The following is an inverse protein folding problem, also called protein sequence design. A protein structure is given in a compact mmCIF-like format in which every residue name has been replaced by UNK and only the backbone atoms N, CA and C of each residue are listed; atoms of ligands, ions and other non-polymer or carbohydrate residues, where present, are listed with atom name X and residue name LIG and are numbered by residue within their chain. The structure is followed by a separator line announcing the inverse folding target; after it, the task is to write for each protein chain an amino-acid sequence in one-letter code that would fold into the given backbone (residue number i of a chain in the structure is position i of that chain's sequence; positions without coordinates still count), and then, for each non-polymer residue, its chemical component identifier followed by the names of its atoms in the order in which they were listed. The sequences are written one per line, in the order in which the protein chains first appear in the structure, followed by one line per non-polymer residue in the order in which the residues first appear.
data_IF_940973607316
#
_entry.id   IF_940973607316
#
_cell.length_a   1.000
_cell.length_b   1.000
_cell.length_c   1.000
_cell.angle_alpha   90.00
_cell.angle_beta   90.00
_cell.angle_gamma   90.00
#
_symmetry.space_group_name_H-M   'P 1'
#
loop_
_entity.id
_entity.type
_entity.pdbx_description
1 polymer ?
#
# COMPACT_ATOMS: atom_id res chain seq x y z
N UNK A 1 -13.28 -25.85 -23.27
CA UNK A 1 -12.32 -25.10 -23.42
C UNK A 1 -13.33 -23.61 -24.23
N UNK A 2 -13.82 -22.36 -23.70
CA UNK A 2 -14.74 -21.85 -24.22
C UNK A 2 -14.05 -20.92 -25.53
N UNK A 3 -14.96 -21.00 -26.56
CA UNK A 3 -14.52 -20.39 -27.55
C UNK A 3 -13.95 -18.88 -27.93
N UNK A 4 -13.36 -18.25 -28.32
CA UNK A 4 -13.09 -17.17 -28.22
C UNK A 4 -14.68 -15.76 -28.69
N UNK A 5 -15.16 -16.21 -29.42
CA UNK A 5 -16.78 -15.62 -29.66
C UNK A 5 -17.58 -15.90 -28.26
N UNK A 6 -17.18 -17.31 -27.27
CA UNK A 6 -17.85 -17.01 -26.23
C UNK A 6 -16.98 -16.21 -25.08
N UNK A 7 -16.31 -16.15 -25.05
CA UNK A 7 -14.99 -15.40 -24.23
C UNK A 7 -15.32 -14.12 -24.20
N UNK A 8 -15.54 -13.14 -25.84
CA UNK A 8 -16.00 -11.53 -26.28
C UNK A 8 -17.46 -11.84 -25.74
N UNK A 9 -18.18 -12.75 -26.40
CA UNK A 9 -19.88 -12.18 -25.79
C UNK A 9 -20.15 -12.41 -24.09
N UNK A 10 -19.18 -13.25 -23.50
CA UNK A 10 -19.70 -13.35 -22.10
C UNK A 10 -18.87 -12.08 -21.29
N UNK A 11 -17.45 -12.07 -21.83
CA UNK A 11 -16.69 -11.07 -20.85
C UNK A 11 -16.78 -9.35 -21.15
N UNK A 12 -17.27 -9.03 -23.00
CA UNK A 12 -17.93 -8.26 -23.04
C UNK A 12 -19.08 -7.39 -22.85
N UNK A 13 -20.09 -8.63 -22.51
CA UNK A 13 -21.63 -8.09 -22.33
C UNK A 13 -21.50 -7.92 -21.13
N UNK A 14 -21.05 -8.93 -20.21
CA UNK A 14 -20.89 -8.90 -18.62
C UNK A 14 -19.85 -7.93 -17.89
N UNK A 15 -18.79 -7.76 -18.63
CA UNK A 15 -18.22 -6.72 -17.99
C UNK A 15 -18.22 -5.23 -17.99
N UNK A 16 -18.94 -5.25 -19.62
CA UNK A 16 -19.73 -4.18 -19.85
C UNK A 16 -21.41 -3.80 -19.12
N UNK A 17 -21.77 -4.91 -18.20
CA UNK A 17 -22.96 -4.33 -17.62
C UNK A 17 -22.37 -4.04 -16.29
N UNK A 18 -21.30 -4.85 -15.69
CA UNK A 18 -20.61 -4.52 -14.45
C UNK A 18 -20.13 -3.27 -14.62
N UNK A 19 -19.44 -2.51 -15.40
CA UNK A 19 -19.13 -1.22 -15.64
C UNK A 19 -20.01 -0.38 -15.94
N UNK A 20 -21.20 -0.11 -16.19
CA UNK A 20 -22.53 0.27 -16.58
C UNK A 20 -22.76 0.28 -14.87
N UNK A 21 -23.10 -0.57 -14.24
CA UNK A 21 -24.02 -0.75 -12.90
C UNK A 21 -22.47 -0.12 -11.84
N UNK A 22 -21.66 -0.27 -11.53
CA UNK A 22 -20.13 0.77 -11.10
C UNK A 22 -20.27 1.75 -11.25
N UNK A 23 -20.54 2.57 -12.62
CA UNK A 23 -20.55 3.69 -13.08
C UNK A 23 -21.73 4.40 -12.12
N UNK A 24 -23.07 3.94 -12.41
CA UNK A 24 -24.38 3.59 -11.70
C UNK A 24 -24.32 4.17 -10.11
N UNK A 25 -24.00 3.28 -9.90
CA UNK A 25 -23.45 3.74 -8.35
C UNK A 25 -22.35 4.34 -7.57
N UNK A 26 -21.51 5.29 -8.53
CA UNK A 26 -20.46 5.96 -8.27
C UNK A 26 -19.38 5.86 -8.05
N UNK A 27 -18.98 4.91 -9.40
CA UNK A 27 -17.98 4.33 -9.97
C UNK A 27 -17.34 2.87 -8.82
N UNK A 28 -16.12 2.28 -9.37
CA UNK A 28 -15.16 1.50 -8.37
C UNK A 28 -14.96 2.15 -7.31
N UNK A 29 -14.96 1.08 -6.13
CA UNK A 29 -13.79 1.32 -4.92
C UNK A 29 -12.85 0.00 -5.11
N UNK A 30 -11.80 1.39 -5.11
CA UNK A 30 -10.77 -0.15 -4.78
C UNK A 30 -10.27 -0.01 -2.76
N UNK A 31 -10.88 -1.22 -2.45
CA UNK A 31 -10.92 -0.76 -0.83
C UNK A 31 -9.41 -1.67 -0.35
N UNK A 32 -8.53 -1.72 -1.12
CA UNK A 32 -7.27 -2.33 -0.10
C UNK A 32 -6.30 -1.82 -1.25
N UNK A 33 -5.37 -1.44 -1.21
CA UNK A 33 -3.85 -0.78 -2.12
C UNK A 33 -2.95 -0.75 -1.42
N UNK A 34 -1.65 -0.67 -1.66
CA UNK A 34 -0.43 -0.16 -1.50
C UNK A 34 0.41 1.19 -2.83
N UNK A 35 -0.35 1.82 -2.21
CA UNK A 35 0.54 3.10 -3.60
C UNK A 35 1.82 3.35 -3.18
N UNK A 36 2.33 3.37 -2.06
CA UNK A 36 3.51 3.60 -1.85
C UNK A 36 4.51 2.48 -2.27
N UNK A 37 4.30 1.49 -2.09
CA UNK A 37 4.80 0.46 -2.94
C UNK A 37 4.82 -0.31 -4.48
N UNK A 38 3.50 0.59 -4.91
CA UNK A 38 2.67 0.20 -6.32
C UNK A 38 3.96 0.81 -7.59
N UNK A 39 4.13 0.04 -8.45
CA UNK A 39 4.98 0.04 -9.82
C UNK A 39 6.17 0.13 -9.56
N UNK A 40 6.52 -0.90 -8.94
CA UNK A 40 8.33 -1.13 -8.38
C UNK A 40 8.54 -2.58 -9.56
N UNK A 41 8.33 -2.92 -10.22
CA UNK A 41 8.36 -3.92 -11.00
C UNK A 41 9.86 -3.76 -11.69
N UNK A 42 10.55 -2.40 -11.64
CA UNK A 42 11.55 -2.33 -12.35
C UNK A 42 12.85 -3.04 -11.68
N UNK A 43 13.73 -3.41 -12.09
CA UNK A 43 14.85 -3.79 -11.49
C UNK A 43 15.29 -3.06 -10.19
N UNK A 44 15.76 -1.59 -11.01
CA UNK A 44 16.40 -0.63 -10.15
C UNK A 44 15.76 -0.78 -8.49
N UNK A 45 14.72 -1.00 -8.58
CA UNK A 45 14.42 -0.67 -7.08
C UNK A 45 15.07 -2.27 -6.32
N UNK A 46 15.32 -2.97 -6.40
CA UNK A 46 15.90 -4.42 -5.74
C UNK A 46 17.18 -4.71 -6.28
N UNK A 47 18.01 -4.00 -7.49
CA UNK A 47 19.51 -4.53 -7.49
C UNK A 47 19.71 -4.38 -6.82
N UNK A 48 20.18 -3.39 -6.36
CA UNK A 48 20.76 -3.09 -4.90
C UNK A 48 21.20 -4.16 -3.67
N UNK A 49 19.84 -5.15 -3.72
CA UNK A 49 19.81 -6.25 -2.74
C UNK A 49 20.38 -7.52 -3.67
N UNK A 50 20.61 -7.30 -4.85
CA UNK A 50 20.91 -8.31 -5.28
C UNK A 50 20.07 -9.78 -6.28
N UNK A 51 18.74 -9.09 -6.28
CA UNK A 51 17.53 -9.40 -6.21
C UNK A 51 16.85 -8.20 -7.48
N UNK A 52 15.65 -8.88 -8.14
CA UNK A 52 14.67 -8.69 -9.09
C UNK A 52 13.09 -8.75 -8.43
N UNK A 53 12.61 -7.54 -8.90
CA UNK A 53 11.08 -7.19 -8.42
C UNK A 53 10.04 -9.05 -8.74
N UNK A 54 10.51 -9.99 -10.25
CA UNK A 54 10.02 -10.75 -10.45
C UNK A 54 10.54 -12.07 -9.87
N UNK A 55 11.54 -12.01 -9.35
CA UNK A 55 12.30 -13.19 -8.83
C UNK A 55 11.93 -12.86 -7.02
N UNK A 56 11.43 -11.81 -6.77
CA UNK A 56 11.10 -11.18 -5.42
C UNK A 56 9.14 -11.66 -5.46
N UNK A 57 8.94 -11.54 -6.28
CA UNK A 57 7.32 -11.96 -6.96
C UNK A 57 7.15 -13.75 -6.39
N UNK A 58 8.09 -14.43 -6.44
CA UNK A 58 8.06 -15.90 -6.47
C UNK A 58 8.22 -16.03 -4.90
N UNK A 59 8.72 -15.37 -3.88
CA UNK A 59 9.32 -15.89 -2.73
C UNK A 59 8.31 -16.21 -1.99
N UNK A 60 7.81 -17.04 -1.03
CA UNK A 60 6.67 -16.87 0.10
C UNK A 60 6.60 -15.70 0.86
N UNK A 61 5.38 -14.76 1.60
CA UNK A 61 5.28 -14.01 2.02
C UNK A 61 5.82 -13.42 3.33
N UNK A 62 6.11 -14.21 3.98
CA UNK A 62 7.52 -13.60 5.06
C UNK A 62 8.38 -13.66 4.33
N UNK A 63 8.87 -13.24 3.56
CA UNK A 63 10.28 -13.20 2.68
C UNK A 63 9.96 -11.97 1.98
N UNK A 64 9.28 -12.07 1.52
CA UNK A 64 8.51 -10.25 0.90
C UNK A 64 8.30 -9.43 1.33
N UNK A 65 7.74 -9.84 2.92
CA UNK A 65 7.66 -8.58 3.89
C UNK A 65 9.35 -7.97 4.36
N UNK A 66 10.33 -8.96 4.14
CA UNK A 66 11.92 -8.14 4.16
C UNK A 66 11.92 -7.71 3.03
N UNK A 67 11.92 -8.14 1.99
CA UNK A 67 12.49 -7.07 0.42
C UNK A 67 11.39 -5.82 0.87
N UNK A 68 10.42 -5.32 1.31
CA UNK A 68 9.93 -4.07 2.16
C UNK A 68 11.21 -3.23 2.37
N UNK A 69 11.65 -4.02 3.36
CA UNK A 69 12.73 -3.30 3.95
C UNK A 69 14.18 -2.74 3.34
N UNK A 70 14.11 -4.00 2.40
CA UNK A 70 15.03 -3.43 1.16
C UNK A 70 14.41 -2.29 0.18
N UNK A 71 13.35 -2.38 -0.64
CA UNK A 71 12.84 -0.90 -0.55
C UNK A 71 12.50 -0.12 -0.67
N UNK A 72 12.65 0.06 1.02
CA UNK A 72 12.52 1.26 2.10
C UNK A 72 14.21 1.85 1.60
N UNK A 73 14.88 1.04 1.59
CA UNK A 73 16.15 1.65 1.31
C UNK A 73 16.76 2.18 0.26
N UNK A 74 16.37 1.86 -0.85
CA UNK A 74 16.37 1.74 -2.41
C UNK A 74 15.36 3.23 -3.00
N UNK A 75 15.99 3.27 -4.09
CA UNK A 75 15.39 4.73 -5.03
C UNK A 75 13.76 4.85 -4.91
N UNK A 76 13.09 3.66 -4.64
CA UNK A 76 11.80 3.65 -4.50
C UNK A 76 11.27 4.97 -3.61
N UNK A 77 11.60 4.83 -2.50
CA UNK A 77 11.18 5.77 -1.04
C UNK A 77 12.14 6.86 -1.50
N UNK A 78 12.84 7.28 -2.31
CA UNK A 78 13.19 8.51 -2.91
C UNK A 78 11.99 9.72 -2.74
N UNK A 79 12.01 10.59 -1.81
CA UNK A 79 10.60 11.55 -2.78
C UNK A 79 9.94 11.67 -3.65
N UNK A 80 11.04 12.28 -4.47
CA UNK A 80 10.34 12.59 -5.61
C UNK A 80 10.00 11.29 -6.51
N UNK A 81 10.91 10.08 -6.79
CA UNK A 81 10.51 8.97 -7.45
C UNK A 81 9.06 8.42 -6.36
N UNK A 82 9.08 8.35 -5.22
CA UNK A 82 7.64 7.96 -4.23
C UNK A 82 6.47 8.75 -4.69
N UNK A 83 6.31 9.88 -4.63
CA UNK A 83 5.12 10.75 -5.24
C UNK A 83 4.97 10.59 -7.20
N UNK A 84 6.36 10.15 -8.16
CA UNK A 84 5.77 10.20 -9.29
C UNK A 84 4.89 8.85 -9.28
N UNK A 85 5.58 7.56 -8.57
CA UNK A 85 5.03 6.44 -8.73
C UNK A 85 3.39 6.10 -8.40
N UNK A 86 3.04 6.96 -6.89
CA UNK A 86 2.28 7.21 -6.85
C UNK A 86 1.10 7.84 -7.41
N UNK A 87 1.18 9.27 -8.01
CA UNK A 87 0.57 9.60 -8.81
C UNK A 87 0.28 8.99 -9.76
N UNK A 88 1.60 8.65 -10.59
CA UNK A 88 0.83 7.48 -11.83
C UNK A 88 -0.05 6.31 -11.56
N UNK A 89 0.06 5.89 -10.36
CA UNK A 89 -0.84 5.09 -10.06
C UNK A 89 -2.31 5.32 -9.83
N UNK A 90 -2.61 6.55 -9.18
CA UNK A 90 -3.57 7.26 -9.10
C UNK A 90 -3.92 7.77 -10.16
N UNK A 91 -3.58 8.02 -11.62
CA UNK A 91 -4.09 8.47 -12.59
C UNK A 91 -4.41 7.41 -13.30
N UNK A 92 -4.29 5.94 -13.00
CA UNK A 92 -4.77 4.73 -14.00
C UNK A 92 -5.67 4.50 -13.26
N UNK A 93 -6.18 4.62 -11.73
CA UNK A 93 -7.21 4.42 -10.94
C UNK A 93 -8.32 4.96 -11.55
N UNK A 94 -8.15 6.43 -11.42
CA UNK A 94 -8.82 7.30 -11.91
C UNK A 94 -9.39 6.99 -13.93
N UNK A 95 -8.29 6.55 -14.46
CA UNK A 95 -8.82 6.12 -15.77
C UNK A 95 -9.71 5.19 -16.23
N UNK A 96 -9.52 4.23 -14.93
CA UNK A 96 -10.19 2.85 -14.75
C UNK A 96 -11.79 3.21 -14.15
N UNK A 97 -11.79 4.53 -14.07
CA UNK A 97 -13.32 4.62 -13.34
C UNK A 97 -13.34 4.57 -11.53
N UNK A 98 -12.22 4.17 -10.94
CA UNK A 98 -12.62 4.17 -9.67
C UNK A 98 -12.29 5.55 -9.28
N UNK A 99 -13.34 5.36 -8.36
CA UNK A 99 -13.97 6.67 -7.42
C UNK A 99 -13.94 6.57 -6.36
N UNK A 100 -13.24 5.70 -5.70
CA UNK A 100 -12.41 5.38 -3.93
C UNK A 100 -11.74 4.69 -3.79
N UNK A 101 -10.65 4.66 -3.48
CA UNK A 101 -9.48 4.16 -3.18
C UNK A 101 -8.84 4.45 -1.79
N UNK A 102 -8.87 2.81 -0.95
CA UNK A 102 -8.37 3.26 0.22
C UNK A 102 -7.24 2.36 0.10
N UNK A 103 -5.85 3.16 0.22
CA UNK A 103 -4.76 3.04 0.42
C UNK A 103 -3.63 2.80 2.27
N UNK A 104 -2.92 1.72 1.96
CA UNK A 104 -2.47 1.04 3.36
C UNK A 104 -1.11 1.33 2.92
N UNK A 105 -0.75 2.01 3.85
CA UNK A 105 0.75 2.93 3.55
C UNK A 105 1.97 2.88 4.90
N UNK A 106 2.88 2.79 4.37
CA UNK A 106 3.65 2.12 5.01
C UNK A 106 4.69 3.58 6.40
N UNK A 107 4.37 3.28 7.79
CA UNK A 107 4.67 4.21 8.43
C UNK A 107 5.15 3.46 9.53
N UNK A 108 6.71 3.93 9.68
CA UNK A 108 8.16 2.92 9.62
C UNK A 108 9.35 4.03 10.02
N UNK A 109 9.79 3.67 11.29
CA UNK A 109 11.02 4.73 11.64
C UNK A 109 12.15 5.03 10.32
N UNK A 110 11.79 3.92 9.78
CA UNK A 110 13.38 3.98 8.32
C UNK A 110 13.45 4.94 7.49
N UNK A 111 11.58 5.19 6.76
CA UNK A 111 11.73 6.40 5.82
C UNK A 111 11.08 7.36 6.69
N UNK A 112 11.20 7.81 8.06
CA UNK A 112 10.50 8.72 8.62
C UNK A 112 9.13 9.67 7.93
N UNK A 113 8.06 9.09 7.88
CA UNK A 113 7.04 9.16 7.50
C UNK A 113 7.11 9.62 6.17
N UNK A 114 7.64 9.58 5.09
CA UNK A 114 7.72 9.86 3.73
C UNK A 114 6.56 9.15 3.15
N UNK A 115 6.61 8.85 2.95
CA UNK A 115 5.51 7.92 2.66
C UNK A 115 3.80 8.58 2.77
N UNK A 116 3.68 8.37 4.11
CA UNK A 116 2.48 8.64 4.84
C UNK A 116 2.29 10.58 4.09
N UNK A 117 3.43 11.57 4.21
CA UNK A 117 3.37 12.73 3.89
C UNK A 117 2.73 12.64 2.36
N UNK A 118 3.52 11.75 1.59
CA UNK A 118 3.27 11.89 0.11
C UNK A 118 1.56 11.42 -0.33
N UNK A 119 1.20 10.42 1.12
CA UNK A 119 -0.31 9.91 0.26
C UNK A 119 -0.96 10.63 0.98
N UNK A 120 -0.80 11.90 2.05
CA UNK A 120 -1.71 12.99 2.39
C UNK A 120 -1.59 14.54 1.18
N UNK A 121 -0.32 14.53 0.85
CA UNK A 121 -0.35 15.73 -0.41
C UNK A 121 -1.06 15.11 -1.64
N UNK A 122 -1.01 14.02 -2.03
CA UNK A 122 -1.98 12.87 -2.96
C UNK A 122 -3.27 13.21 -2.86
N UNK A 123 -3.65 12.65 -1.51
CA UNK A 123 -5.30 12.75 -0.99
C UNK A 123 -5.58 14.36 -1.54
N UNK A 124 -4.90 15.22 -0.80
CA UNK A 124 -5.56 16.41 -1.28
C UNK A 124 -5.39 16.94 -2.50
N UNK A 125 -4.54 16.88 -3.32
CA UNK A 125 -4.37 16.92 -4.68
C UNK A 125 -5.59 16.36 -5.74
N UNK A 126 -5.65 15.15 -5.00
CA UNK A 126 -6.50 14.36 -6.24
C UNK A 126 -8.01 14.07 -5.79
N UNK A 127 -8.67 15.10 -4.50
CA UNK A 127 -9.81 15.21 -3.94
C UNK A 127 -10.95 14.84 -5.06
N UNK A 128 -10.88 15.65 -6.07
CA UNK A 128 -11.90 15.95 -7.07
C UNK A 128 -11.79 15.04 -8.51
N UNK A 129 -11.10 14.04 -8.20
CA UNK A 129 -10.92 13.06 -9.36
C UNK A 129 -10.95 11.45 -8.30
N UNK A 130 -10.49 11.37 -7.04
CA UNK A 130 -10.32 10.00 -6.95
C UNK A 130 -10.58 10.70 -5.14
N UNK A 131 -11.26 9.89 -4.63
CA UNK A 131 -11.77 10.12 -2.81
C UNK A 131 -10.58 9.01 -1.99
N UNK A 132 -9.46 9.97 -1.70
CA UNK A 132 -8.19 8.91 -1.77
C UNK A 132 -8.39 8.82 0.12
N UNK A 133 -8.71 7.57 0.99
CA UNK A 133 -8.11 7.44 1.81
C UNK A 133 -7.14 6.67 2.22
N UNK A 134 -6.17 7.23 3.23
CA UNK A 134 -4.98 6.77 4.14
C UNK A 134 -5.11 5.86 5.37
N UNK A 135 -4.72 4.74 5.34
CA UNK A 135 -4.78 3.92 6.32
C UNK A 135 -3.00 3.84 6.49
N UNK A 136 -2.77 4.32 8.01
CA UNK A 136 -1.34 4.45 8.12
C UNK A 136 -1.33 2.70 8.46
N UNK A 137 0.15 1.62 7.73
CA UNK A 137 0.36 0.74 7.69
C UNK A 137 1.04 0.44 8.81
N UNK A 138 1.14 -0.58 9.91
CA UNK A 138 2.32 -1.21 10.68
C UNK A 138 3.27 -2.28 10.21
N UNK A 139 3.89 -2.09 8.70
CA UNK A 139 4.28 -3.34 8.65
C UNK A 139 5.39 -4.11 8.58
N UNK A 140 6.57 -3.61 9.57
CA UNK A 140 7.03 -4.41 10.32
C UNK A 140 6.53 -4.45 11.84
N UNK A 141 5.25 -4.47 11.91
CA UNK A 141 5.00 -4.34 13.77
C UNK A 141 5.86 -3.68 14.60
N UNK A 142 5.26 -3.31 16.16
CA UNK A 142 5.90 -3.05 17.36
C UNK A 142 7.09 -3.36 18.03
N UNK A 143 7.80 -4.38 17.48
CA UNK A 143 8.88 -4.54 18.17
C UNK A 143 9.64 -3.82 18.39
N UNK A 144 10.61 -3.38 19.41
CA UNK A 144 11.38 -2.90 19.97
C UNK A 144 12.74 -2.61 19.19
N UNK A 145 12.87 -1.19 19.14
CA UNK A 145 14.33 -1.55 17.99
C UNK A 145 15.32 0.12 18.08
N UNK A 146 16.04 -0.66 19.25
CA UNK A 146 17.21 0.28 19.51
C UNK A 146 18.12 1.02 18.48
N UNK A 147 17.57 0.76 17.02
CA UNK A 147 18.68 1.45 16.33
C UNK A 147 17.93 2.76 15.70
N UNK A 148 16.43 3.03 16.02
CA UNK A 148 15.96 3.95 15.41
C UNK A 148 15.86 5.22 17.23
N UNK A 149 15.60 7.10 16.72
CA UNK A 149 15.51 7.42 17.45
C UNK A 149 14.10 7.42 18.25
N UNK A 150 12.93 7.20 17.38
CA UNK A 150 11.61 7.14 17.42
C UNK A 150 11.30 5.84 17.67
N UNK A 151 10.53 5.21 18.49
CA UNK A 151 10.10 3.68 18.69
C UNK A 151 9.28 3.25 17.19
N UNK A 152 8.74 1.66 16.79
CA UNK A 152 7.78 1.80 15.80
C UNK A 152 6.66 2.32 16.20
N UNK A 153 6.59 2.25 17.19
CA UNK A 153 5.10 2.69 18.03
C UNK A 153 5.16 4.02 17.74
N UNK A 154 5.92 5.20 18.13
CA UNK A 154 6.00 6.18 17.91
C UNK A 154 5.56 7.10 16.91
N UNK A 155 6.04 6.14 15.92
CA UNK A 155 5.98 6.78 14.42
C UNK A 155 4.73 6.39 13.51
N UNK A 156 4.07 5.51 13.74
CA UNK A 156 2.39 4.38 13.35
C UNK A 156 2.18 5.30 14.17
N UNK A 157 1.81 6.10 15.34
CA UNK A 157 0.92 6.77 15.90
C UNK A 157 1.06 8.43 15.51
N UNK A 158 2.19 9.05 15.03
CA UNK A 158 2.40 10.17 14.37
C UNK A 158 1.65 10.22 13.42
N UNK A 159 1.48 8.82 12.66
CA UNK A 159 1.28 8.80 11.17
C UNK A 159 -0.26 8.48 11.54
N UNK A 160 -0.93 7.78 12.15
CA UNK A 160 -1.81 7.71 12.54
C UNK A 160 -2.78 9.15 12.74
N UNK A 161 -2.23 10.23 13.20
CA UNK A 161 -2.67 11.40 13.40
C UNK A 161 -2.97 12.43 12.02
N UNK A 162 -2.73 11.76 10.85
CA UNK A 162 -3.00 12.65 9.78
C UNK A 162 -3.30 11.60 9.07
N UNK A 163 -3.36 10.47 9.16
CA UNK A 163 -4.16 9.93 8.62
C UNK A 163 -6.05 9.86 8.56
N UNK A 164 -6.58 8.59 7.79
CA UNK A 164 -8.06 8.80 7.98
C UNK A 164 -9.17 7.43 8.51
N UNK A 165 -7.69 6.37 8.43
CA UNK A 165 -7.62 4.96 8.62
C UNK A 165 -6.62 4.65 9.77
N UNK A 166 -7.09 3.64 11.09
CA UNK A 166 -5.78 3.10 11.91
C UNK A 166 -6.06 1.79 11.27
N UNK A 167 -4.67 0.91 10.36
CA UNK A 167 -4.12 -0.13 10.19
C UNK A 167 -3.71 -0.46 11.12
N UNK A 168 -3.77 -2.25 11.07
CA UNK A 168 -3.28 -3.30 11.88
C UNK A 168 -2.33 -3.84 11.00
N UNK A 169 -1.05 -5.14 11.80
CA UNK A 169 -0.88 -6.22 11.38
C UNK A 169 -0.39 -7.01 12.35
N UNK A 170 -1.50 -7.60 13.28
CA UNK A 170 -1.36 -8.40 14.27
C UNK A 170 -0.07 -9.50 14.12
N UNK A 171 -0.53 -10.45 13.32
CA UNK A 171 0.31 -11.74 12.83
C UNK A 171 1.82 -11.05 12.70
N UNK A 172 2.07 -9.78 12.13
CA UNK A 172 3.69 -9.46 12.19
C UNK A 172 3.72 -9.38 13.50
N UNK A 173 3.23 -9.08 14.49
CA UNK A 173 4.04 -9.01 16.29
C UNK A 173 3.40 -10.31 16.93
N UNK A 174 2.81 -11.37 16.35
CA UNK A 174 2.97 -12.74 16.29
C UNK A 174 4.59 -13.64 16.37
N UNK A 175 5.14 -12.58 16.07
CA UNK A 175 7.10 -13.61 15.24
C UNK A 175 7.54 -13.18 17.18
N UNK A 176 8.23 -13.80 17.41
CA UNK A 176 9.47 -14.16 18.34
C UNK A 176 9.96 -12.36 18.62
N UNK A 177 9.95 -11.83 19.81
CA UNK A 177 10.96 -10.48 20.01
C UNK A 177 9.68 -9.45 19.71
N UNK A 178 8.76 -9.83 19.23
CA UNK A 178 7.69 -8.67 19.02
C UNK A 178 6.96 -8.42 20.15
N UNK A 179 5.55 -7.44 20.12
CA UNK A 179 4.90 -7.07 21.41
C UNK A 179 3.92 -8.31 21.03
N UNK A 180 3.43 -8.94 20.56
CA UNK A 180 2.63 -10.07 20.55
C UNK A 180 0.94 -9.60 19.80
N UNK A 181 0.40 -10.62 19.23
CA UNK A 181 -0.74 -10.24 19.11
C UNK A 181 -1.80 -9.60 19.07
N UNK A 182 -2.14 -9.86 20.85
CA UNK A 182 -3.28 -9.48 21.22
C UNK A 182 -2.89 -7.98 21.77
N UNK A 183 -1.50 -7.64 22.23
CA UNK A 183 -0.91 -6.49 22.47
C UNK A 183 -0.94 -5.36 21.66
N UNK A 184 -0.66 -6.10 20.22
CA UNK A 184 -0.93 -5.06 19.02
C UNK A 184 -2.41 -4.47 18.99
N UNK A 185 -3.21 -5.64 19.06
CA UNK A 185 -4.54 -4.91 19.12
C UNK A 185 -5.15 -4.17 20.03
N UNK A 186 -4.40 -4.18 21.03
CA UNK A 186 -4.76 -3.61 22.18
C UNK A 186 -4.35 -2.19 22.20
N UNK A 187 -2.98 -1.56 21.52
CA UNK A 187 -2.68 -0.61 21.12
C UNK A 187 -3.40 0.16 20.32
N UNK A 188 -3.53 -0.47 19.37
CA UNK A 188 -4.42 -0.32 17.83
C UNK A 188 -5.67 0.07 18.67
N UNK A 189 -6.45 -0.64 19.61
CA UNK A 189 -8.16 -0.22 19.59
C UNK A 189 -8.05 0.71 20.89
N UNK A 190 -7.14 1.24 21.31
CA UNK A 190 -7.34 1.99 22.87
C UNK A 190 -8.09 0.60 23.92
#
# INVERSE_FOLDING_TARGET
MMTKEAIEFFYGAFAGAIHELALKYGGYLNAHAHLDRAGTLDNKYLEHCGTTPLSASSVPLRVKQTLTGELHKGPAYEAKNLKTRMTRCLKLAAATRTKRLVSFVDATPDIQGTAIRAAVELRDGFKDIVDLSIAAHPIFGFKTDAKFPKSRWETFEEACAIADIIGALPERDSRPGSVGADEHIRRVLG
#
